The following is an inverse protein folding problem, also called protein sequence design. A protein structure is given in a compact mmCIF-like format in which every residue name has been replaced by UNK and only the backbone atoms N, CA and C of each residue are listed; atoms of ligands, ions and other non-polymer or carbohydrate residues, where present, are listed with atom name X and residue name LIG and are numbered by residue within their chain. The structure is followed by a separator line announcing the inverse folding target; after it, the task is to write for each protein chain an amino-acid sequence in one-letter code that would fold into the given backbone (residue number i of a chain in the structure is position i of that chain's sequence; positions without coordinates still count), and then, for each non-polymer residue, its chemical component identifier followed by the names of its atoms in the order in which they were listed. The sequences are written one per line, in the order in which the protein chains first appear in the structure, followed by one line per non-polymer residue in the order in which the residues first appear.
data_IF_622389918269
#
_entry.id   IF_622389918269
#
_cell.length_a   1.000
_cell.length_b   1.000
_cell.length_c   1.000
_cell.angle_alpha   90.00
_cell.angle_beta   90.00
_cell.angle_gamma   90.00
#
_symmetry.space_group_name_H-M   'P 1'
#
loop_
_entity.id
_entity.type
_entity.pdbx_description
1 polymer ?
#
# COMPACT_ATOMS: atom_id res chain seq x y z
N UNK A 1 -12.86 -4.76 7.03
CA UNK A 1 -12.71 -3.65 6.09
C UNK A 1 -14.22 -3.01 6.00
N UNK A 2 -15.07 -3.58 5.87
CA UNK A 2 -16.44 -3.48 5.32
C UNK A 2 -17.16 -2.46 6.81
N UNK A 3 -16.71 -2.77 7.43
CA UNK A 3 -16.90 -2.09 9.11
C UNK A 3 -16.33 -0.75 8.97
N UNK A 4 -14.55 -0.91 8.65
CA UNK A 4 -13.94 0.41 8.62
C UNK A 4 -14.66 1.91 7.38
N UNK A 5 -14.84 1.01 6.66
CA UNK A 5 -15.21 1.63 5.34
C UNK A 5 -16.61 2.01 5.93
N UNK A 6 -17.34 1.37 6.27
CA UNK A 6 -19.00 2.19 7.00
C UNK A 6 -18.84 2.94 7.83
N UNK A 7 -17.69 2.90 8.68
CA UNK A 7 -17.51 4.00 9.71
C UNK A 7 -16.71 5.22 8.92
N UNK A 8 -16.26 4.92 7.84
CA UNK A 8 -15.50 6.39 7.02
C UNK A 8 -16.31 6.85 5.76
N UNK A 9 -17.63 6.45 5.98
CA UNK A 9 -19.12 6.34 4.77
C UNK A 9 -18.74 6.15 3.57
N UNK A 10 -17.64 5.09 3.58
CA UNK A 10 -17.03 4.51 1.94
C UNK A 10 -18.07 3.66 1.46
N UNK A 11 -18.21 3.30 0.05
CA UNK A 11 -18.98 2.20 -0.72
C UNK A 11 -17.76 1.59 -1.11
N UNK A 12 -18.14 0.17 -1.64
CA UNK A 12 -17.34 -0.96 -2.74
C UNK A 12 -17.90 -0.46 -3.51
N UNK A 13 -16.92 -0.74 -4.64
CA UNK A 13 -16.98 -1.70 -6.41
C UNK A 13 -17.59 -2.74 -6.18
N UNK A 14 -18.15 -3.45 -7.24
CA UNK A 14 -17.54 -4.97 -7.21
C UNK A 14 -16.01 -5.22 -7.01
N UNK A 15 -15.60 -6.17 -7.03
CA UNK A 15 -14.51 -7.01 -6.47
C UNK A 15 -14.12 -7.25 -8.03
N UNK A 16 -13.48 -7.23 -8.38
CA UNK A 16 -12.54 -7.24 -10.18
C UNK A 16 -11.37 -8.39 -10.34
N UNK A 17 -11.76 -9.70 -10.71
CA UNK A 17 -10.90 -10.67 -10.81
C UNK A 17 -9.92 -10.38 -12.28
N UNK A 18 -8.87 -10.00 -12.55
CA UNK A 18 -8.22 -9.76 -13.48
C UNK A 18 -6.91 -10.98 -14.10
N UNK A 19 -6.97 -11.61 -15.07
CA UNK A 19 -6.08 -12.19 -15.52
C UNK A 19 -5.25 -11.72 -16.16
N UNK A 20 -3.63 -12.04 -16.12
CA UNK A 20 -2.83 -11.46 -16.68
C UNK A 20 -2.60 -9.76 -16.74
N UNK A 21 -3.27 -9.80 -15.61
CA UNK A 21 -3.13 -7.86 -15.48
C UNK A 21 -1.83 -7.42 -14.76
N UNK A 22 -1.04 -6.08 -15.50
CA UNK A 22 -0.05 -5.70 -15.09
C UNK A 22 -0.89 -4.42 -13.84
N UNK A 23 -0.52 -3.63 -13.33
CA UNK A 23 -0.44 -3.06 -12.82
C UNK A 23 -1.59 -1.75 -13.06
N UNK A 24 -0.88 -1.27 -13.85
CA UNK A 24 -2.12 -0.17 -14.77
C UNK A 24 -3.16 -0.22 -14.92
N UNK A 25 -3.86 -1.73 -15.24
CA UNK A 25 -4.91 -1.97 -15.50
C UNK A 25 -5.87 -1.38 -14.18
N UNK A 26 -5.42 -0.98 -13.39
CA UNK A 26 -6.43 -1.15 -12.22
C UNK A 26 -7.16 0.36 -12.56
N UNK A 27 -5.92 1.14 -12.94
CA UNK A 27 -6.33 2.80 -13.29
C UNK A 27 -7.46 2.56 -14.46
N UNK A 28 -8.07 1.89 -15.55
CA UNK A 28 -8.88 1.57 -16.61
C UNK A 28 -9.94 1.06 -15.97
N UNK A 29 -9.78 0.14 -14.87
CA UNK A 29 -11.12 -0.58 -14.37
C UNK A 29 -11.92 0.60 -13.61
N UNK A 30 -10.69 1.47 -12.08
CA UNK A 30 -11.35 1.93 -11.73
C UNK A 30 -12.00 3.41 -12.41
N UNK A 31 -11.67 3.67 -13.63
CA UNK A 31 -12.12 4.89 -14.32
C UNK A 31 -13.77 4.09 -14.72
N UNK A 32 -13.60 3.23 -15.33
CA UNK A 32 -14.52 2.58 -16.01
C UNK A 32 -15.98 2.44 -15.02
N UNK A 33 -15.79 2.04 -13.90
CA UNK A 33 -16.90 1.88 -12.34
C UNK A 33 -17.02 3.13 -11.87
N UNK A 34 -16.13 4.34 -12.46
CA UNK A 34 -16.43 5.76 -11.72
C UNK A 34 -16.04 5.76 -9.66
N UNK A 35 -15.08 4.49 -10.05
CA UNK A 35 -14.29 4.88 -8.35
C UNK A 35 -13.41 5.77 -8.07
N UNK A 36 -13.70 6.38 -6.72
CA UNK A 36 -13.06 7.49 -6.06
C UNK A 36 -11.45 7.10 -5.91
N UNK A 37 -11.36 5.63 -5.77
CA UNK A 37 -10.03 5.12 -5.50
C UNK A 37 -9.79 3.70 -5.54
N UNK A 38 -8.75 2.86 -6.18
CA UNK A 38 -8.47 1.74 -6.62
C UNK A 38 -7.94 0.98 -5.83
N UNK A 39 -7.66 -0.23 -4.95
CA UNK A 39 -6.55 -0.95 -4.33
C UNK A 39 -6.41 -2.22 -5.54
N UNK A 40 -5.37 -2.16 -5.92
CA UNK A 40 -4.77 -3.76 -6.65
C UNK A 40 -3.94 -4.52 -5.86
N UNK A 41 -4.46 -5.73 -5.64
CA UNK A 41 -3.49 -6.71 -5.12
C UNK A 41 -3.04 -7.60 -6.18
N UNK A 42 -1.88 -7.99 -6.31
CA UNK A 42 -1.13 -8.53 -7.34
C UNK A 42 -0.05 -9.47 -6.90
N UNK A 43 0.38 -10.48 -7.18
CA UNK A 43 1.36 -11.70 -6.70
C UNK A 43 2.64 -11.37 -7.09
N UNK A 44 3.99 -10.73 -6.51
CA UNK A 44 4.61 -9.85 -7.03
C UNK A 44 5.67 -11.43 -7.47
N UNK A 45 6.96 -11.17 -8.69
CA UNK A 45 7.64 -11.61 -9.46
C UNK A 45 8.10 -12.47 -8.09
N UNK A 46 7.96 -14.51 -8.39
CA UNK A 46 8.56 -15.12 -7.12
C UNK A 46 10.14 -15.18 -7.09
N UNK A 47 10.52 -14.58 -5.87
CA UNK A 47 11.70 -14.32 -4.94
C UNK A 47 12.24 -16.09 -5.16
N UNK A 48 13.53 -16.21 -4.72
CA UNK A 48 14.31 -17.84 -4.74
C UNK A 48 13.49 -18.61 -3.43
N UNK A 49 13.46 -17.29 -2.50
CA UNK A 49 12.61 -17.83 -1.24
C UNK A 49 11.45 -17.22 -0.75
N UNK A 50 10.74 -16.87 -1.65
CA UNK A 50 9.42 -15.80 -1.14
C UNK A 50 8.57 -16.16 -2.72
N UNK A 51 7.99 -17.19 -2.86
CA UNK A 51 7.24 -17.38 -3.86
C UNK A 51 5.31 -16.91 -3.68
N UNK A 52 5.33 -16.31 -2.31
CA UNK A 52 4.11 -16.42 -2.03
C UNK A 52 3.77 -14.63 -1.92
N UNK A 53 4.98 -14.00 -1.82
CA UNK A 53 4.70 -12.54 -1.95
C UNK A 53 4.03 -11.82 -2.12
N UNK A 54 2.87 -10.90 -1.55
CA UNK A 54 1.82 -10.16 -2.37
C UNK A 54 2.31 -8.68 -2.40
N UNK A 55 1.90 -7.42 -3.32
CA UNK A 55 2.20 -6.28 -3.18
C UNK A 55 0.94 -5.60 -3.78
N UNK A 56 0.59 -4.71 -3.24
CA UNK A 56 -0.38 -3.63 -3.50
C UNK A 56 -0.36 -2.35 -3.67
N UNK A 57 -0.87 -2.17 -4.93
CA UNK A 57 -1.12 -0.67 -4.96
C UNK A 57 -2.35 -0.20 -5.26
N UNK A 58 -1.99 1.46 -4.52
CA UNK A 58 -3.51 2.18 -4.36
C UNK A 58 -3.08 3.29 -5.23
N UNK A 59 -4.60 3.71 -5.78
CA UNK A 59 -4.46 5.02 -6.82
C UNK A 59 -5.51 5.98 -6.02
N UNK A 60 -5.56 7.31 -5.92
CA UNK A 60 -6.43 7.89 -5.51
C UNK A 60 -7.10 8.50 -7.59
N UNK A 61 -8.01 8.91 -7.73
CA UNK A 61 -8.60 9.26 -8.85
C UNK A 61 -8.18 8.71 -9.91
N UNK A 62 -7.92 7.21 -9.76
CA UNK A 62 -7.74 5.99 -11.05
C UNK A 62 -8.39 6.81 -12.45
N UNK A 63 -7.28 7.20 -13.70
CA UNK A 63 -7.55 7.48 -15.01
C UNK A 63 -6.69 6.39 -15.82
N UNK A 64 -6.93 5.83 -16.80
CA UNK A 64 -5.83 5.71 -17.63
C UNK A 64 -4.73 6.87 -18.54
N UNK A 65 -3.55 6.02 -18.63
CA UNK A 65 -2.16 7.11 -18.71
C UNK A 65 -1.77 7.74 -17.50
N UNK A 66 -1.76 6.93 -16.41
CA UNK A 66 -1.58 7.55 -15.35
C UNK A 66 -0.26 6.93 -15.34
N UNK A 67 0.92 7.60 -14.52
CA UNK A 67 2.27 7.07 -14.76
C UNK A 67 2.63 6.37 -12.86
N UNK A 68 3.36 5.60 -12.38
CA UNK A 68 3.59 4.87 -11.88
C UNK A 68 4.11 6.33 -9.92
N UNK A 69 4.60 7.35 -10.55
CA UNK A 69 4.36 8.15 -9.67
C UNK A 69 3.29 8.17 -8.82
N UNK A 70 2.16 8.27 -9.83
CA UNK A 70 0.85 8.33 -8.93
C UNK A 70 -0.08 7.12 -7.71
N UNK A 71 1.06 6.14 -8.31
CA UNK A 71 0.76 4.54 -6.72
C UNK A 71 1.33 4.97 -5.62
N UNK A 72 0.61 4.50 -4.54
CA UNK A 72 1.53 4.16 -3.40
C UNK A 72 1.71 2.61 -3.43
N UNK A 73 2.68 2.11 -3.10
CA UNK A 73 3.01 0.76 -3.47
C UNK A 73 3.23 0.25 -1.51
N UNK A 74 2.66 -0.45 -1.27
CA UNK A 74 2.72 -1.67 -0.23
C UNK A 74 3.54 -3.22 -0.60
N UNK A 75 4.67 -3.81 -0.49
CA UNK A 75 5.02 -4.79 -0.81
C UNK A 75 5.51 -5.63 -0.04
N UNK A 76 6.18 -6.90 -0.58
CA UNK A 76 6.72 -7.70 0.94
C UNK A 76 5.31 -8.12 1.71
N UNK A 77 3.93 -8.40 1.47
CA UNK A 77 2.85 -8.54 2.20
C UNK A 77 2.86 -9.79 2.22
N UNK A 78 3.40 -11.07 3.30
CA UNK A 78 3.23 -12.00 3.85
C UNK A 78 3.79 -12.47 4.91
N UNK A 79 3.57 -13.77 5.82
CA UNK A 79 3.59 -13.89 6.91
C UNK A 79 5.28 -13.72 7.90
N UNK A 80 6.33 -14.36 6.88
CA UNK A 80 7.62 -13.71 7.21
C UNK A 80 7.97 -12.37 6.66
N UNK A 81 6.79 -11.47 5.93
CA UNK A 81 7.31 -10.03 6.11
C UNK A 81 6.67 -9.07 6.20
N UNK A 82 5.82 -8.08 5.64
CA UNK A 82 4.64 -7.56 6.57
C UNK A 82 3.53 -8.15 6.40
N UNK A 83 3.22 -7.96 7.82
CA UNK A 83 1.97 -8.97 8.16
C UNK A 83 0.64 -7.77 7.31
N UNK A 84 -0.73 -9.03 6.92
CA UNK A 84 -1.62 -8.82 6.28
C UNK A 84 -2.33 -7.99 7.22
N UNK A 85 -2.51 -7.84 8.33
CA UNK A 85 -3.30 -6.79 9.59
C UNK A 85 -2.26 -5.46 9.37
N UNK A 86 -1.22 -5.27 9.24
CA UNK A 86 -0.24 -4.29 9.45
C UNK A 86 -0.16 -3.34 8.04
N UNK A 87 -0.25 -4.26 6.85
CA UNK A 87 -0.71 -3.83 5.10
C UNK A 87 -1.90 -3.20 5.20
N UNK A 88 -2.72 -3.90 5.79
CA UNK A 88 -3.96 -3.31 5.77
C UNK A 88 -4.33 -2.10 6.61
N UNK A 89 -3.53 -1.93 7.60
CA UNK A 89 -3.09 -0.50 8.48
C UNK A 89 -3.01 0.62 7.73
N UNK A 90 -1.71 0.39 7.12
CA UNK A 90 -1.28 1.34 6.53
C UNK A 90 -2.14 1.27 4.95
N UNK A 91 -2.62 0.64 4.42
CA UNK A 91 -3.48 1.12 3.51
C UNK A 91 -4.59 1.89 4.17
N UNK A 92 -5.43 1.62 4.98
CA UNK A 92 -6.40 2.33 5.63
C UNK A 92 -5.49 3.62 5.98
N UNK A 93 -5.03 4.48 6.41
CA UNK A 93 -3.84 5.31 6.43
C UNK A 93 -3.48 6.26 5.34
N UNK A 94 -3.83 5.16 4.26
CA UNK A 94 -3.59 6.34 3.15
C UNK A 94 -4.29 6.65 1.99
N UNK A 95 -5.53 5.97 2.06
CA UNK A 95 -6.88 5.95 1.95
C UNK A 95 -7.43 6.77 2.51
N UNK A 96 -7.45 7.03 3.60
CA UNK A 96 -7.85 8.28 4.25
C UNK A 96 -7.73 9.74 4.38
N UNK A 97 -5.92 9.54 4.20
CA UNK A 97 -5.18 10.95 3.83
C UNK A 97 -4.96 10.84 2.22
N UNK A 98 -6.05 10.44 1.38
CA UNK A 98 -5.84 10.57 0.18
C UNK A 98 -7.28 11.26 -0.07
N UNK A 99 -8.25 10.82 0.58
CA UNK A 99 -9.84 11.37 0.44
C UNK A 99 -9.55 12.42 1.25
N UNK A 100 -8.73 12.88 2.39
CA UNK A 100 -8.89 14.38 3.23
C UNK A 100 -8.03 15.12 2.03
N UNK A 101 -6.60 14.83 1.26
CA UNK A 101 -5.73 15.57 0.75
C UNK A 101 -6.29 15.30 -0.57
N UNK A 102 -7.07 14.63 -1.15
CA UNK A 102 -6.79 14.21 -2.95
C UNK A 102 -5.83 14.39 -3.41
N UNK A 103 -4.77 13.34 -2.71
CA UNK A 103 -3.99 12.83 -3.63
C UNK A 103 -3.22 11.17 -3.10
N UNK A 104 -2.74 11.01 -4.12
CA UNK A 104 -1.88 9.46 -4.14
C UNK A 104 -0.18 9.38 -4.98
N UNK A 105 0.52 8.36 -4.55
CA UNK A 105 1.65 8.02 -5.24
C UNK A 105 2.82 8.98 -4.46
N UNK A 106 3.64 9.49 -5.03
CA UNK A 106 4.66 10.68 -4.61
C UNK A 106 4.40 11.89 -3.75
N UNK A 107 3.57 11.86 -3.55
CA UNK A 107 2.57 13.22 -3.20
C UNK A 107 2.00 13.17 -1.78
N UNK A 108 1.74 11.39 -1.96
CA UNK A 108 1.30 10.80 -0.64
C UNK A 108 2.57 9.69 0.45
N UNK A 109 2.83 10.30 1.59
CA UNK A 109 3.73 9.34 2.18
C UNK A 109 2.67 8.42 3.24
N UNK A 110 3.82 7.14 3.48
CA UNK A 110 3.05 6.41 4.76
C UNK A 110 3.60 7.07 5.83
N UNK A 111 2.91 7.53 6.34
CA UNK A 111 3.09 8.16 7.82
C UNK A 111 2.46 7.32 8.94
N UNK A 112 1.94 6.71 8.58
CA UNK A 112 0.89 5.74 9.99
C UNK A 112 2.22 5.07 10.75
N UNK A 113 1.31 5.53 11.94
CA UNK A 113 1.98 5.47 13.13
C UNK A 113 2.58 3.84 13.62
N UNK A 114 3.16 2.75 13.95
CA UNK A 114 3.62 1.56 13.89
C UNK A 114 3.67 1.63 15.52
N UNK A 115 3.05 1.53 16.17
CA UNK A 115 3.56 1.41 17.63
C UNK A 115 3.69 -0.01 17.90
N UNK A 116 5.17 0.05 17.68
CA UNK A 116 6.14 -1.24 17.97
C UNK A 116 5.91 -1.26 19.47
N UNK A 117 5.66 -2.11 19.56
CA UNK A 117 6.06 -3.11 21.07
C UNK A 117 7.61 -2.49 21.52
N UNK A 118 7.92 -1.35 21.94
CA UNK A 118 9.09 -1.38 22.29
C UNK A 118 9.93 -2.62 23.56
N UNK A 119 10.28 -3.68 22.96
CA UNK A 119 11.43 -4.63 23.55
C UNK A 119 12.42 -3.63 24.72
N UNK A 120 12.26 -3.76 25.31
CA UNK A 120 13.19 -3.00 26.24
C UNK A 120 14.77 -3.64 26.50
N UNK A 121 15.94 -3.67 25.57
CA UNK A 121 16.85 -3.81 25.84
C UNK A 121 17.28 -3.78 24.87
N UNK A 122 18.53 -2.62 24.07
CA UNK A 122 19.33 -2.73 23.67
C UNK A 122 20.26 -1.22 23.48
N UNK A 123 21.14 -0.90 24.57
CA UNK A 123 21.90 -0.05 25.18
C UNK A 123 23.08 -0.38 23.68
N UNK A 124 23.27 0.39 22.67
CA UNK A 124 24.45 -0.14 21.78
C UNK A 124 24.54 1.01 20.66
N UNK A 125 25.13 2.05 20.94
CA UNK A 125 25.30 3.38 19.81
C UNK A 125 25.59 2.45 18.59
N UNK A 126 24.45 2.31 17.53
CA UNK A 126 24.52 2.16 16.14
C UNK A 126 25.22 3.45 15.49
N UNK A 127 26.53 2.90 15.47
CA UNK A 127 27.58 4.16 14.73
C UNK A 127 27.21 3.67 13.00
N UNK A 128 26.47 5.11 12.31
CA UNK A 128 26.35 5.00 10.91
C UNK A 128 27.61 4.25 10.04
N UNK A 129 27.31 3.77 9.92
CA UNK A 129 28.83 2.76 9.29
C UNK A 129 29.41 3.51 7.62
N UNK A 130 28.72 4.71 7.26
CA UNK A 130 28.53 5.45 6.37
C UNK A 130 29.76 6.92 6.87
N UNK A 131 29.22 7.02 7.97
CA UNK A 131 29.96 8.12 8.75
C UNK A 131 31.63 7.10 9.49
N UNK A 132 32.39 7.20 8.46
CA UNK A 132 33.52 6.77 9.05
C UNK A 132 33.94 7.46 10.41
N UNK A 133 34.80 7.27 11.34
CA UNK A 133 34.95 7.52 12.71
C UNK A 133 35.99 8.83 12.20
N UNK A 134 35.89 10.27 11.87
CA UNK A 134 36.63 11.19 12.37
C UNK A 134 37.05 10.64 14.09
#
# INVERSE_FOLDING_TARGET
FEEQAAADGWTSAPVVLVQQGRVAVADEVGELLGARMTVMLIGERPGLSSPDSLGLYFTYAPKVGLTDAYRNCISNIRLEGLSYGMAAHRLLYLMREACRRQLSGVNLKDEAEVHSLESENSTGQKGNFLLGKG
#
